data_IF_401607961958
#
_entry.id   IF_401607961958
#
_cell.length_a   1.000
_cell.length_b   1.000
_cell.length_c   1.000
_cell.angle_alpha   90.00
_cell.angle_beta   90.00
_cell.angle_gamma   90.00
#
_symmetry.space_group_name_H-M   'P 1'
#
loop_
_entity.id
_entity.type
_entity.pdbx_description
1 polymer ?
#
# COMPACT_ATOMS: atom_id res chain seq x y z
N UNK A 1 21.71 0.25 9.78
CA UNK A 1 20.43 0.06 8.65
C UNK A 1 20.11 1.51 8.28
N UNK A 2 19.98 1.78 6.60
CA UNK A 2 19.30 2.67 6.28
C UNK A 2 18.37 3.00 6.67
N UNK A 3 17.63 4.49 7.31
CA UNK A 3 16.02 4.88 7.23
C UNK A 3 15.58 4.76 5.87
N UNK A 4 14.44 4.26 5.58
CA UNK A 4 13.93 4.69 4.09
C UNK A 4 12.51 5.46 4.39
N UNK A 5 12.17 5.78 5.21
CA UNK A 5 11.24 6.22 6.22
C UNK A 5 11.37 6.73 7.37
N UNK A 6 10.95 8.06 7.75
CA UNK A 6 10.60 8.33 9.00
C UNK A 6 9.75 9.56 9.27
N UNK A 7 8.99 9.27 10.58
CA UNK A 7 7.63 9.65 11.02
C UNK A 7 7.91 10.38 12.27
N UNK A 8 7.68 11.89 12.48
CA UNK A 8 8.59 12.54 13.57
C UNK A 8 7.64 13.16 14.33
N UNK A 9 7.03 13.07 14.95
CA UNK A 9 6.02 13.69 16.03
C UNK A 9 4.44 14.58 15.34
N UNK A 10 4.72 13.62 14.29
CA UNK A 10 2.94 13.89 13.38
C UNK A 10 1.49 13.95 14.58
N UNK A 11 0.59 14.98 14.13
CA UNK A 11 -0.49 15.41 14.64
C UNK A 11 -1.31 15.72 13.94
N UNK A 12 -2.64 15.00 14.02
CA UNK A 12 -3.21 14.82 12.67
C UNK A 12 -4.70 15.00 13.37
N UNK A 13 -5.64 15.60 12.41
CA UNK A 13 -6.58 16.17 13.48
C UNK A 13 -7.76 16.26 12.02
N UNK A 14 -9.05 15.34 12.14
CA UNK A 14 -10.09 15.91 11.29
C UNK A 14 -11.15 16.84 12.20
N UNK A 15 -11.32 18.15 11.49
CA UNK A 15 -11.77 19.51 12.12
C UNK A 15 -11.11 19.79 13.24
N UNK A 16 -11.77 19.32 14.60
CA UNK A 16 -11.29 19.69 15.92
C UNK A 16 -11.00 18.18 16.80
N UNK A 17 -11.30 17.51 16.09
CA UNK A 17 -11.05 16.22 16.38
C UNK A 17 -9.49 15.54 16.57
N UNK A 18 -8.45 15.74 17.06
CA UNK A 18 -7.25 15.54 17.11
C UNK A 18 -6.84 13.72 17.12
N UNK A 19 -6.99 13.13 16.10
CA UNK A 19 -6.57 11.70 15.94
C UNK A 19 -5.48 11.44 16.29
N UNK A 20 -4.12 11.58 15.47
CA UNK A 20 -3.10 11.16 15.88
C UNK A 20 -2.65 12.34 16.72
N UNK A 21 -1.79 11.87 17.98
CA UNK A 21 -1.06 12.80 19.27
C UNK A 21 0.25 12.30 19.25
N UNK A 22 0.55 13.20 18.08
CA UNK A 22 2.45 12.87 18.79
C UNK A 22 3.18 11.52 18.30
N UNK A 23 2.84 10.98 16.89
CA UNK A 23 3.58 9.72 16.89
C UNK A 23 4.74 9.78 16.07
N UNK A 24 6.05 8.82 16.50
CA UNK A 24 7.36 8.94 15.55
C UNK A 24 7.67 7.41 15.53
N UNK A 25 7.76 6.90 14.05
CA UNK A 25 8.72 5.86 14.16
C UNK A 25 9.42 6.00 13.01
N UNK A 26 10.17 4.56 12.57
CA UNK A 26 11.41 4.86 11.82
C UNK A 26 10.99 3.56 10.87
N UNK A 27 11.21 3.14 9.79
CA UNK A 27 11.33 2.21 9.13
C UNK A 27 12.81 2.31 8.13
N UNK A 28 13.39 0.91 8.23
CA UNK A 28 14.51 0.72 7.46
C UNK A 28 14.56 0.16 6.29
N UNK A 29 15.84 -0.17 5.15
CA UNK A 29 15.49 -0.85 4.30
C UNK A 29 15.34 -2.41 4.36
N UNK A 30 14.71 -2.95 3.65
CA UNK A 30 14.07 -4.54 3.95
C UNK A 30 13.65 -4.61 5.27
N UNK A 31 13.33 -3.95 6.29
CA UNK A 31 12.54 -3.52 7.46
C UNK A 31 11.28 -3.98 7.13
N UNK A 32 10.12 -4.76 7.87
CA UNK A 32 8.73 -5.05 8.12
C UNK A 32 8.55 -4.62 9.70
N UNK A 33 7.63 -3.09 9.18
CA UNK A 33 7.64 -2.95 10.86
C UNK A 33 5.59 -2.65 10.89
N UNK A 34 4.83 -3.38 11.37
CA UNK A 34 3.64 -3.27 12.31
C UNK A 34 2.86 -2.12 13.12
N UNK A 35 1.79 -1.44 12.48
CA UNK A 35 1.47 -1.25 13.54
C UNK A 35 0.04 -1.45 14.55
N UNK A 36 0.22 -1.94 15.50
CA UNK A 36 -0.25 -2.65 16.72
C UNK A 36 -1.57 -1.51 16.97
N UNK A 37 -2.83 -1.94 17.35
CA UNK A 37 -3.57 -0.70 17.89
C UNK A 37 -5.27 -0.98 17.65
N UNK A 38 -6.00 -0.49 18.62
CA UNK A 38 -7.43 -0.95 18.86
C UNK A 38 -8.43 -0.07 17.60
N UNK A 39 -9.25 -0.81 17.17
CA UNK A 39 -10.10 -0.01 15.79
C UNK A 39 -10.01 1.01 16.87
N UNK A 40 -9.70 2.09 15.47
CA UNK A 40 -9.98 4.16 15.70
C UNK A 40 -8.59 4.55 16.79
N UNK A 41 -7.65 3.46 17.06
CA UNK A 41 -6.33 3.95 17.21
C UNK A 41 -5.45 5.24 16.56
N UNK A 42 -5.70 5.07 15.00
CA UNK A 42 -5.33 6.18 14.08
C UNK A 42 -4.45 5.05 12.92
N UNK A 43 -4.08 3.89 13.18
CA UNK A 43 -3.11 3.12 12.29
C UNK A 43 -3.62 3.49 10.62
N UNK A 44 -5.01 3.32 10.41
CA UNK A 44 -5.21 4.16 8.55
C UNK A 44 -5.02 5.44 8.72
N UNK A 45 -5.15 6.35 9.68
CA UNK A 45 -4.95 7.59 9.42
C UNK A 45 -3.65 8.01 9.55
N UNK A 46 -2.62 7.51 9.90
CA UNK A 46 -1.23 7.13 9.99
C UNK A 46 -0.64 7.05 8.54
N UNK A 47 -1.55 5.75 7.74
CA UNK A 47 -0.97 5.70 6.66
C UNK A 47 -1.70 6.57 5.70
N UNK A 48 -2.81 6.88 5.76
CA UNK A 48 -2.48 8.21 5.15
C UNK A 48 -2.40 9.37 5.06
N UNK A 49 -1.78 9.57 6.27
CA UNK A 49 -0.73 10.93 6.46
C UNK A 49 0.03 10.17 5.35
N UNK A 50 1.39 9.62 5.46
CA UNK A 50 2.61 9.50 5.50
C UNK A 50 2.07 9.05 3.43
N UNK A 51 1.02 8.87 2.90
CA UNK A 51 0.65 9.02 1.67
C UNK A 51 0.12 9.68 0.74
N UNK A 52 0.23 10.91 1.99
CA UNK A 52 -0.19 12.37 1.41
C UNK A 52 -1.58 12.80 0.82
N UNK A 53 -2.88 11.58 1.32
CA UNK A 53 -4.14 11.62 1.32
C UNK A 53 -4.70 13.05 2.45
N UNK A 54 -4.03 12.62 4.28
CA UNK A 54 -3.88 13.61 4.90
C UNK A 54 -2.70 14.33 4.80
N UNK A 55 -2.87 15.79 6.01
CA UNK A 55 -1.52 16.12 6.64
C UNK A 55 -1.95 16.26 8.01
N UNK A 56 -0.40 16.42 8.32
CA UNK A 56 -0.10 16.73 9.83
C UNK A 56 -0.33 17.79 9.93
N UNK A 57 -0.49 18.39 11.02
CA UNK A 57 -0.44 19.98 11.77
C UNK A 57 0.72 20.57 11.75
N UNK A 58 1.54 19.22 13.05
CA UNK A 58 2.60 19.62 12.96
C UNK A 58 3.35 18.11 12.67
N UNK A 59 4.49 17.67 13.14
CA UNK A 59 5.53 17.14 12.65
C UNK A 59 6.32 17.06 11.62
N UNK A 60 6.90 15.57 11.36
CA UNK A 60 7.48 15.79 10.15
C UNK A 60 7.17 14.15 9.00
N UNK A 61 7.57 14.22 7.88
CA UNK A 61 7.57 12.68 7.69
C UNK A 61 8.49 12.96 6.25
N UNK A 62 9.60 12.61 6.34
CA UNK A 62 10.41 12.16 5.67
C UNK A 62 10.84 10.36 4.66
N UNK A 63 10.75 10.48 3.24
CA UNK A 63 10.71 9.32 2.62
C UNK A 63 12.34 9.37 1.75
N UNK A 64 13.26 8.57 2.30
CA UNK A 64 14.51 8.57 1.85
C UNK A 64 15.45 9.87 1.74
N UNK A 65 15.13 10.22 3.31
CA UNK A 65 15.79 12.03 3.18
C UNK A 65 15.28 13.40 2.61
N UNK A 66 13.80 13.18 1.83
CA UNK A 66 13.15 13.93 1.73
C UNK A 66 12.05 14.39 2.26
N UNK A 67 11.59 15.22 2.59
CA UNK A 67 10.56 15.79 2.99
C UNK A 67 8.97 15.33 2.06
N UNK A 68 8.49 14.67 2.64
CA UNK A 68 6.90 14.78 2.40
C UNK A 68 5.81 15.50 2.47
N UNK A 69 6.17 16.80 3.32
CA UNK A 69 5.17 17.84 3.62
C UNK A 69 4.53 18.35 2.68
N UNK A 70 4.88 18.85 1.30
CA UNK A 70 4.63 19.57 0.17
C UNK A 70 4.21 18.44 -0.99
N UNK A 71 4.46 17.34 -0.78
CA UNK A 71 4.46 16.56 -1.99
C UNK A 71 3.08 16.27 -2.50
N UNK A 72 2.24 16.82 -3.00
CA UNK A 72 1.36 16.20 -3.46
C UNK A 72 0.90 14.37 -3.72
N UNK A 73 0.19 13.53 -3.11
CA UNK A 73 0.14 11.92 -3.14
C UNK A 73 -0.05 11.54 -4.12
N UNK A 74 -0.98 12.02 -5.54
CA UNK A 74 -0.21 10.96 -6.75
C UNK A 74 1.43 11.01 -6.91
N UNK A 75 2.10 11.85 -6.61
CA UNK A 75 3.59 12.09 -6.71
C UNK A 75 4.57 11.47 -5.75
N UNK A 76 3.82 11.13 -4.50
CA UNK A 76 4.26 10.20 -3.61
C UNK A 76 4.54 8.89 -4.02
N UNK A 77 3.87 8.23 -4.89
CA UNK A 77 3.80 6.85 -5.20
C UNK A 77 4.57 7.08 -6.22
N UNK A 78 4.82 7.97 -7.31
CA UNK A 78 5.75 8.18 -8.11
C UNK A 78 7.36 8.34 -7.67
N UNK A 79 7.33 8.47 -6.07
CA UNK A 79 8.69 8.13 -5.85
C UNK A 79 9.10 7.20 -4.67
N UNK A 80 8.10 5.94 -5.01
CA UNK A 80 8.10 4.55 -4.76
C UNK A 80 7.19 3.91 -3.42
N UNK A 81 6.78 4.79 -2.90
CA UNK A 81 5.41 4.79 -1.52
C UNK A 81 3.96 4.55 -1.65
N UNK A 82 3.92 3.20 -1.90
CA UNK A 82 2.62 2.99 -2.31
C UNK A 82 2.09 2.43 -0.70
N UNK A 83 0.00 2.69 -0.92
CA UNK A 83 -0.93 2.04 0.02
C UNK A 83 -1.91 1.45 -0.43
N UNK A 84 -1.72 -0.09 -0.33
CA UNK A 84 -3.26 -0.72 -0.03
C UNK A 84 -3.98 -0.19 0.55
N UNK A 85 -5.16 0.78 0.65
CA UNK A 85 -5.95 1.21 1.63
C UNK A 85 -6.83 0.05 1.99
N UNK A 86 -7.14 -0.18 3.18
CA UNK A 86 -8.75 -0.71 3.90
C UNK A 86 -9.85 -0.72 2.86
N UNK A 87 -10.77 -2.23 2.46
CA UNK A 87 -11.88 -2.11 1.86
C UNK A 87 -11.33 -2.47 0.05
N UNK A 88 -9.81 -2.63 -0.12
CA UNK A 88 -9.38 -3.26 -1.11
C UNK A 88 -8.95 -1.95 -2.23
N UNK A 89 -10.47 -1.02 -2.72
CA UNK A 89 -10.10 0.39 -3.53
C UNK A 89 -10.11 -0.11 -4.87
N UNK A 90 -10.17 -1.47 -5.37
CA UNK A 90 -10.41 -1.77 -6.79
C UNK A 90 -11.29 -1.42 -7.74
N UNK A 91 -10.99 -0.94 -8.78
CA UNK A 91 -11.85 -0.43 -9.77
C UNK A 91 -12.79 -1.67 -10.28
N UNK A 92 -13.72 -1.62 -9.38
CA UNK A 92 -14.86 -2.87 -9.96
C UNK A 92 -15.64 -3.39 -11.25
N UNK A 93 -15.50 -2.12 -12.01
CA UNK A 93 -15.70 -2.29 -13.43
C UNK A 93 -14.66 -2.57 -14.54
N UNK A 94 -13.68 -2.10 -13.90
CA UNK A 94 -12.68 -2.81 -14.88
C UNK A 94 -12.07 -4.61 -14.51
N UNK A 95 -11.70 -4.78 -15.88
CA UNK A 95 -11.28 -6.55 -15.48
C UNK A 95 -9.62 -6.33 -14.28
N UNK A 96 -9.69 -7.40 -14.19
CA UNK A 96 -8.06 -7.68 -13.60
C UNK A 96 -7.10 -6.92 -13.71
N UNK A 97 -6.71 -7.36 -15.23
CA UNK A 97 -5.57 -6.97 -16.48
C UNK A 97 -5.75 -5.48 -16.48
N UNK A 98 -6.43 -4.70 -16.72
CA UNK A 98 -6.78 -2.96 -16.64
C UNK A 98 -7.00 -2.70 -14.88
N UNK A 99 -7.03 -3.53 -14.11
CA UNK A 99 -6.70 -2.64 -12.60
C UNK A 99 -5.26 -2.98 -12.31
N UNK A 100 -4.44 -3.99 -13.12
CA UNK A 100 -3.08 -3.67 -12.75
C UNK A 100 -2.27 -3.02 -13.48
N UNK A 101 -2.76 -2.74 -15.00
CA UNK A 101 -2.16 -1.63 -15.47
C UNK A 101 -2.28 -0.30 -15.26
N UNK A 102 -3.54 0.20 -14.46
CA UNK A 102 -3.46 1.59 -13.57
C UNK A 102 -2.80 1.52 -13.12
N UNK A 103 -2.12 0.21 -12.17
CA UNK A 103 -0.90 0.65 -11.10
C UNK A 103 0.49 0.84 -11.62
N UNK A 104 0.37 0.87 -12.83
CA UNK A 104 2.02 0.85 -13.43
C UNK A 104 1.99 2.55 -14.02
N UNK A 105 0.48 3.22 -13.87
CA UNK A 105 0.18 4.76 -14.58
C UNK A 105 1.72 5.60 -14.06
N UNK A 106 2.44 5.66 -13.17
CA UNK A 106 3.74 6.19 -12.92
C UNK A 106 4.87 5.69 -13.67
N UNK A 107 4.90 4.38 -14.43
CA UNK A 107 6.31 3.81 -15.08
C UNK A 107 5.70 4.48 -16.95
N UNK A 108 7.27 4.62 -16.95
CA UNK A 108 7.24 4.46 -18.25
C UNK A 108 7.32 3.38 -19.20
N UNK A 109 6.42 3.42 -19.92
CA UNK A 109 6.26 1.92 -20.97
C UNK A 109 6.69 0.83 -20.78
N UNK A 110 8.17 1.10 -20.60
CA UNK A 110 9.30 0.10 -20.72
C UNK A 110 9.20 -1.11 -19.62
N UNK A 111 8.42 -2.65 -19.69
CA UNK A 111 8.65 -3.04 -18.68
C UNK A 111 7.27 -3.44 -18.08
N UNK A 112 6.41 -3.21 -18.88
CA UNK A 112 4.92 -3.22 -17.64
C UNK A 112 4.71 -4.63 -18.13
N UNK A 113 4.90 -5.51 -19.46
CA UNK A 113 4.44 -6.88 -19.04
C UNK A 113 5.59 -8.03 -18.43
N UNK A 114 7.20 -7.73 -18.36
CA UNK A 114 7.79 -7.95 -17.42
C UNK A 114 7.07 -8.07 -15.53
N UNK A 115 6.78 -6.98 -15.04
CA UNK A 115 6.00 -6.25 -14.30
C UNK A 115 4.48 -7.25 -14.22
N UNK A 116 3.32 -7.49 -15.20
CA UNK A 116 2.81 -8.26 -15.25
C UNK A 116 2.58 -9.86 -14.97
N UNK A 117 3.93 -9.95 -15.04
CA UNK A 117 4.61 -11.49 -15.35
C UNK A 117 5.04 -11.96 -13.75
N UNK A 118 5.54 -10.96 -13.22
CA UNK A 118 5.88 -10.87 -11.33
C UNK A 118 4.64 -10.87 -11.12
N UNK A 119 4.00 -10.24 -10.96
CA UNK A 119 2.52 -9.95 -10.16
C UNK A 119 1.55 -11.38 -10.63
N UNK A 120 1.91 -12.06 -11.78
CA UNK A 120 1.25 -13.35 -11.82
C UNK A 120 1.64 -14.42 -11.38
N UNK A 121 2.99 -14.59 -10.91
CA UNK A 121 3.91 -15.64 -10.39
C UNK A 121 3.49 -15.42 -8.69
N UNK A 122 3.11 -14.33 -8.26
CA UNK A 122 2.82 -13.87 -6.86
C UNK A 122 1.23 -14.22 -6.66
N UNK A 123 0.67 -14.29 -7.79
CA UNK A 123 -0.70 -14.46 -7.40
C UNK A 123 -1.61 -14.66 -8.45
N UNK A 124 -1.00 -16.12 -8.65
CA UNK A 124 -1.28 -17.22 -9.99
C UNK A 124 -3.02 -17.03 -10.31
N UNK A 125 -3.59 -17.31 -9.03
CA UNK A 125 -5.31 -16.79 -9.30
C UNK A 125 -5.82 -15.46 -10.05
N UNK A 126 -4.76 -14.66 -10.04
CA UNK A 126 -5.20 -13.21 -10.96
C UNK A 126 -4.86 -13.70 -12.49
N UNK A 127 -3.43 -14.06 -12.95
CA UNK A 127 -3.56 -14.56 -13.92
C UNK A 127 -4.53 -15.40 -15.04
N UNK A 128 -5.43 -16.49 -13.81
CA UNK A 128 -6.23 -17.63 -13.95
C UNK A 128 -7.77 -16.20 -14.97
N UNK A 129 -7.97 -15.24 -14.02
CA UNK A 129 -8.83 -14.16 -14.09
C UNK A 129 -8.31 -12.64 -14.97
N UNK A 130 -7.74 -12.93 -15.65
CA UNK A 130 -7.28 -11.81 -16.01
C UNK A 130 -8.52 -11.24 -16.74
N UNK A 131 -9.39 -11.73 -17.61
CA UNK A 131 -10.84 -10.87 -18.60
C UNK A 131 -11.32 -10.68 -17.39
N UNK A 132 -11.82 -10.96 -16.18
CA UNK A 132 -12.76 -10.95 -15.59
C UNK A 132 -12.94 -9.96 -14.79
N UNK A 133 -14.10 -8.97 -14.85
CA UNK A 133 -14.34 -8.12 -13.89
C UNK A 133 -14.20 -8.33 -12.46
N UNK A 134 -13.67 -6.77 -12.03
CA UNK A 134 -13.69 -6.81 -10.47
C UNK A 134 -14.24 -7.32 -9.57
N UNK A 135 -15.25 -6.35 -10.02
CA UNK A 135 -16.45 -6.43 -9.04
C UNK A 135 -17.33 -7.77 -8.88
N UNK A 136 -16.75 -9.10 -9.68
CA UNK A 136 -17.22 -10.54 -9.46
C UNK A 136 -15.98 -11.36 -8.52
N UNK A 137 -14.87 -11.00 -8.27
CA UNK A 137 -14.38 -11.28 -8.04
C UNK A 137 -14.08 -11.58 -6.71
N UNK A 138 -13.72 -12.72 -5.66
CA UNK A 138 -13.98 -13.17 -3.92
C UNK A 138 -13.30 -12.23 -3.00
N UNK A 139 -13.57 -11.35 -1.89
CA UNK A 139 -12.75 -10.35 -1.78
C UNK A 139 -11.32 -11.14 -1.08
N UNK A 140 -11.13 -11.75 -1.07
CA UNK A 140 -9.33 -12.34 -0.76
C UNK A 140 -8.63 -12.01 -2.27
N UNK A 141 -9.64 -12.27 -3.53
CA UNK A 141 -9.07 -12.32 -5.11
C UNK A 141 -9.14 -10.63 -5.00
N UNK A 142 -9.77 -10.02 -4.53
CA UNK A 142 -9.93 -8.34 -4.99
C UNK A 142 -8.72 -7.59 -4.03
N UNK A 143 -8.42 -8.71 -2.86
CA UNK A 143 -6.93 -8.04 -1.95
C UNK A 143 -5.87 -8.30 -2.79
N UNK A 144 -5.49 -9.76 -3.43
CA UNK A 144 -4.64 -9.47 -4.42
C UNK A 144 -4.67 -9.07 -5.55
N UNK A 145 -5.71 -8.41 -5.82
CA UNK A 145 -5.65 -7.35 -7.10
C UNK A 145 -5.18 -6.19 -6.50
N UNK A 146 -5.90 -5.80 -5.43
CA UNK A 146 -5.16 -4.38 -4.92
C UNK A 146 -3.68 -4.67 -4.46
N UNK A 147 -3.00 -5.39 -3.99
CA UNK A 147 -1.90 -5.50 -3.65
C UNK A 147 -0.75 -5.61 -5.42
N UNK A 148 -1.51 -6.50 -6.20
CA UNK A 148 -1.03 -6.76 -7.10
C UNK A 148 -0.84 -5.45 -8.12
N UNK A 149 -1.50 -4.83 -7.73
CA UNK A 149 -2.01 -2.74 -8.60
C UNK A 149 -1.01 -2.18 -8.04
N UNK A 150 -0.70 -2.16 -6.40
CA UNK A 150 0.34 -1.59 -6.01
C UNK A 150 1.59 -1.84 -6.17
N UNK A 151 1.97 -3.34 -6.43
CA UNK A 151 3.22 -4.00 -6.49
C UNK A 151 4.02 -3.24 -7.80
N UNK A 152 2.56 -3.02 -9.17
CA UNK A 152 3.02 -2.17 -10.50
C UNK A 152 3.50 -1.00 -10.76
N UNK A 153 3.59 -0.34 -9.47
CA UNK A 153 4.18 0.83 -9.47
C UNK A 153 5.59 0.64 -8.70
N UNK A 154 6.29 -0.44 -8.84
CA UNK A 154 7.81 -0.99 -8.10
C UNK A 154 7.98 0.21 -6.73
N UNK A 155 6.65 -0.22 -5.96
CA UNK A 155 7.44 0.63 -4.66
C UNK A 155 8.58 0.19 -3.81
N UNK A 156 9.21 1.16 -3.12
CA UNK A 156 10.40 1.28 -2.32
C UNK A 156 9.44 1.01 -0.95
N UNK A 157 8.54 1.07 -0.26
CA UNK A 157 7.73 0.58 0.70
C UNK A 157 6.24 0.42 0.34
N UNK A 158 5.73 -0.74 0.67
CA UNK A 158 4.61 -0.84 0.81
C UNK A 158 3.94 -1.03 1.83
N UNK A 159 3.09 -0.27 2.05
CA UNK A 159 2.00 -0.05 3.23
C UNK A 159 0.87 -0.57 2.82
N UNK A 160 0.20 -1.38 3.72
CA UNK A 160 -0.98 -2.64 3.53
C UNK A 160 -2.02 -2.17 5.30
N UNK A 161 -2.83 -1.30 4.85
CA UNK A 161 -3.78 -1.22 5.79
C UNK A 161 -5.29 -2.19 5.96
N UNK A 162 -4.99 -2.55 7.31
CA UNK A 162 -5.79 -4.02 7.18
C UNK A 162 -5.55 -4.89 6.00
N UNK A 163 -4.75 -5.37 5.79
CA UNK A 163 -4.48 -6.52 4.91
C UNK A 163 -5.30 -7.73 4.74
N UNK A 164 -6.13 -8.31 6.36
CA UNK A 164 -6.58 -9.57 6.43
C UNK A 164 -7.81 -9.38 6.25
N UNK A 165 -8.26 -8.20 7.02
CA UNK A 165 -9.56 -7.90 6.89
C UNK A 165 -10.94 -8.16 6.30
N UNK A 166 -11.83 -9.40 6.73
CA UNK A 166 -12.85 -9.47 6.24
C UNK A 166 -12.62 -10.94 5.31
N UNK A 167 -11.25 -11.35 5.53
CA UNK A 167 -11.01 -12.66 4.74
C UNK A 167 -11.04 -13.83 5.43
N UNK A 168 -11.43 -15.35 4.77
CA UNK A 168 -11.23 -16.25 5.04
C UNK A 168 -10.07 -17.02 5.82
N UNK A 169 -9.54 -17.75 7.00
CA UNK A 169 -8.55 -17.92 7.74
C UNK A 169 -7.32 -18.40 6.54
N UNK A 170 -7.87 -19.61 5.54
CA UNK A 170 -6.60 -19.60 4.78
C UNK A 170 -6.40 -18.57 3.37
N UNK A 171 -6.99 -17.24 3.29
CA UNK A 171 -6.93 -16.29 2.53
C UNK A 171 -6.07 -15.40 4.02
N UNK A 172 -5.91 -15.40 4.74
CA UNK A 172 -5.29 -14.75 5.85
C UNK A 172 -3.41 -15.09 5.85
N UNK A 173 -3.56 -16.50 5.72
CA UNK A 173 -2.19 -17.16 5.41
C UNK A 173 -1.61 -16.84 3.74
N UNK A 174 -2.17 -17.00 3.04
CA UNK A 174 -1.74 -16.81 1.77
C UNK A 174 -1.46 -15.03 1.63
N UNK A 175 -2.35 -14.63 2.55
CA UNK A 175 -1.87 -12.87 2.23
C UNK A 175 -0.21 -13.03 3.17
N UNK A 176 -0.40 -12.94 4.40
CA UNK A 176 1.06 -13.16 5.10
C UNK A 176 2.19 -13.95 4.32
N UNK A 177 2.22 -15.20 3.72
CA UNK A 177 2.94 -15.88 3.24
C UNK A 177 3.46 -15.02 2.00
N UNK A 178 2.66 -14.04 1.20
CA UNK A 178 3.12 -12.98 0.16
C UNK A 178 4.02 -11.94 0.91
N UNK A 179 3.42 -11.65 1.54
CA UNK A 179 3.97 -10.63 2.30
C UNK A 179 5.66 -10.57 2.88
N UNK A 180 5.99 -11.79 3.20
CA UNK A 180 6.73 -12.66 3.85
C UNK A 180 7.95 -12.89 3.02
N UNK A 181 7.32 -13.24 1.38
CA UNK A 181 7.96 -13.73 0.18
C UNK A 181 8.67 -11.94 -0.44
N UNK A 182 7.51 -11.56 -0.62
CA UNK A 182 7.79 -9.77 -0.92
C UNK A 182 9.20 -9.41 -0.12
N UNK A 183 9.29 -9.22 1.02
CA UNK A 183 10.44 -8.90 2.37
C UNK A 183 11.48 -9.87 1.94
N UNK A 184 11.63 -10.83 1.62
CA UNK A 184 12.53 -12.16 1.27
C UNK A 184 13.69 -11.70 0.12
N UNK A 185 12.33 -10.96 -0.66
CA UNK A 185 13.04 -10.46 -2.62
C UNK A 185 13.71 -8.94 -1.82
N UNK A 186 13.20 -7.97 -0.83
CA UNK A 186 13.97 -6.64 -0.81
C UNK A 186 13.23 -5.49 -1.14
#
# INVERSE_FOLDING_TARGET
>A
MNTILKVDDINVYYGSIHAIKGISFEVGEGEVVTLIGANGAGKSTTLNTIAGLLRSKTGSIEFMGQSLAKVPSHKIVAKGLALVPEGRRVFLQMTVQENLEMGAFTQKNAGIAQDLEMVYDLFPRLKERLKQTAGTLSGGEQQMLAMGRALMSHPKVLMLDEPSMGLAPILVEQIFEIIQNLHKAG
#
